data_IF_764160418093
#
_entry.id   IF_764160418093
#
_cell.length_a   1.000
_cell.length_b   1.000
_cell.length_c   1.000
_cell.angle_alpha   90.00
_cell.angle_beta   90.00
_cell.angle_gamma   90.00
#
_symmetry.space_group_name_H-M   'P 1'
#
loop_
_entity.id
_entity.type
_entity.pdbx_description
1 polymer ?
#
# COMPACT_ATOMS: atom_id res chain seq x y z
N UNK A 1 -9.18 10.79 -3.22
CA UNK A 1 -8.33 10.91 -2.21
C UNK A 1 -8.12 12.51 -2.19
N UNK A 2 -8.16 13.28 -1.08
CA UNK A 2 -7.87 14.62 -0.90
C UNK A 2 -6.65 15.23 0.45
N UNK A 3 -6.39 14.00 0.78
CA UNK A 3 -5.68 14.28 2.22
C UNK A 3 -4.65 13.74 1.61
N UNK A 4 -3.49 13.13 0.98
CA UNK A 4 -2.60 12.51 0.23
C UNK A 4 -1.95 13.47 -0.83
N UNK A 5 -0.46 14.42 -0.67
CA UNK A 5 0.13 15.28 -1.44
C UNK A 5 0.95 13.92 -2.51
N UNK A 6 0.62 14.73 -3.93
CA UNK A 6 1.54 14.08 -4.84
C UNK A 6 1.84 14.90 -5.85
N UNK A 7 2.76 14.86 -6.10
CA UNK A 7 3.60 15.80 -7.36
C UNK A 7 3.12 15.65 -8.96
N UNK A 8 2.82 14.38 -9.24
CA UNK A 8 2.47 13.63 -9.77
C UNK A 8 2.12 12.34 -10.09
N UNK A 9 0.95 12.04 -10.98
CA UNK A 9 0.02 10.81 -11.21
C UNK A 9 0.21 10.26 -12.27
N UNK A 10 0.77 8.75 -12.58
CA UNK A 10 0.59 7.87 -13.76
C UNK A 10 0.26 6.91 -13.82
N UNK A 11 -0.78 6.79 -14.21
CA UNK A 11 -1.62 5.68 -14.72
C UNK A 11 -1.18 4.46 -15.77
N UNK A 12 -0.75 4.05 -15.61
CA UNK A 12 -0.59 2.52 -16.67
C UNK A 12 -1.62 1.79 -16.67
N UNK A 13 -2.18 1.97 -18.02
CA UNK A 13 -3.58 1.56 -18.06
C UNK A 13 -4.03 0.92 -19.60
N UNK A 14 -3.96 -0.43 -20.03
CA UNK A 14 -3.97 -1.07 -21.07
C UNK A 14 -5.42 -2.35 -20.70
N UNK A 15 -6.15 -2.71 -22.31
CA UNK A 15 -6.58 -3.93 -21.66
C UNK A 15 -5.63 -5.29 -21.75
N UNK A 16 -4.68 -4.90 -22.74
CA UNK A 16 -3.65 -5.92 -22.39
C UNK A 16 -3.36 -6.61 -21.48
N UNK A 17 -2.89 -5.61 -20.05
CA UNK A 17 -2.17 -5.89 -18.55
C UNK A 17 -3.65 -6.27 -17.93
N UNK A 18 -4.49 -6.56 -18.74
CA UNK A 18 -5.92 -6.83 -17.83
C UNK A 18 -5.62 -8.23 -17.20
N UNK A 19 -6.59 -9.21 -15.64
CA UNK A 19 -6.19 -9.77 -15.55
C UNK A 19 -4.52 -10.70 -15.33
N UNK A 20 -3.94 -9.86 -15.39
CA UNK A 20 -1.94 -10.13 -14.56
C UNK A 20 -2.28 -10.53 -12.75
N UNK A 21 -1.57 -11.84 -12.95
CA UNK A 21 -1.19 -12.04 -11.41
C UNK A 21 -0.34 -11.34 -11.10
N UNK A 22 0.51 -11.54 -10.07
CA UNK A 22 1.48 -10.86 -9.68
C UNK A 22 2.49 -10.66 -10.08
N UNK A 23 3.57 -11.74 -10.73
CA UNK A 23 4.34 -11.30 -11.66
C UNK A 23 4.17 -10.35 -12.58
N UNK A 24 3.24 -10.85 -14.14
CA UNK A 24 2.99 -9.76 -14.95
C UNK A 24 2.47 -8.48 -14.55
N UNK A 25 1.77 -8.09 -12.65
CA UNK A 25 1.57 -6.92 -12.46
C UNK A 25 2.80 -6.19 -11.52
N UNK A 26 3.99 -6.89 -11.26
CA UNK A 26 5.05 -6.30 -11.31
C UNK A 26 6.27 -5.77 -11.95
N UNK A 27 6.14 -6.51 -12.99
CA UNK A 27 6.91 -6.53 -14.38
C UNK A 27 6.41 -4.92 -15.06
N UNK A 28 5.17 -4.64 -15.22
CA UNK A 28 4.47 -3.23 -15.77
C UNK A 28 4.64 -2.52 -14.68
N UNK A 29 4.90 -2.25 -13.30
CA UNK A 29 5.38 -1.43 -12.10
C UNK A 29 6.47 -1.32 -12.45
N UNK A 30 7.48 -2.41 -12.85
CA UNK A 30 9.02 -1.83 -12.42
C UNK A 30 9.37 -1.02 -14.19
N UNK A 31 8.52 -1.50 -15.09
CA UNK A 31 8.39 -0.86 -16.28
C UNK A 31 7.90 0.60 -16.26
N UNK A 32 6.86 1.24 -15.50
CA UNK A 32 6.65 2.14 -15.20
C UNK A 32 7.67 2.94 -14.64
N UNK A 33 7.92 2.28 -13.25
CA UNK A 33 9.30 2.79 -12.53
C UNK A 33 10.62 3.08 -13.64
N UNK A 34 10.81 2.08 -14.52
CA UNK A 34 12.23 2.44 -15.31
C UNK A 34 11.56 3.79 -16.34
N UNK A 35 10.36 4.24 -16.76
CA UNK A 35 10.19 5.02 -17.56
C UNK A 35 10.59 6.37 -17.37
N UNK A 36 9.83 6.65 -15.81
CA UNK A 36 10.09 7.75 -15.26
C UNK A 36 11.71 8.27 -15.79
N UNK A 37 11.64 10.21 -15.59
CA UNK A 37 12.86 10.74 -16.07
C UNK A 37 13.78 10.80 -15.19
N UNK A 38 13.68 10.73 -13.84
CA UNK A 38 14.44 10.35 -12.79
C UNK A 38 14.23 8.80 -12.23
N UNK A 39 14.80 8.27 -11.54
CA UNK A 39 15.48 7.05 -10.72
C UNK A 39 14.75 7.67 -9.47
N UNK A 40 13.80 6.84 -8.95
CA UNK A 40 13.29 7.31 -7.56
C UNK A 40 14.38 7.47 -6.43
N UNK A 41 14.94 7.61 -5.43
CA UNK A 41 15.90 7.51 -4.01
C UNK A 41 15.22 6.22 -3.46
N UNK A 42 13.03 6.63 -3.20
CA UNK A 42 12.86 6.03 -2.18
C UNK A 42 11.60 5.10 -3.71
N UNK A 43 11.38 3.89 -3.08
CA UNK A 43 10.26 2.84 -3.91
C UNK A 43 9.39 2.89 -3.04
N UNK A 44 8.23 3.06 -3.03
CA UNK A 44 7.03 2.54 -1.56
C UNK A 44 6.15 1.80 -2.24
N UNK A 45 5.81 0.48 -1.19
CA UNK A 45 4.67 -0.59 -1.97
C UNK A 45 4.06 -0.26 -0.54
N UNK A 46 2.49 -1.15 -0.06
CA UNK A 46 1.75 -1.38 0.68
C UNK A 46 2.00 -2.99 0.88
N UNK A 47 1.72 -3.09 2.28
CA UNK A 47 2.54 -4.62 2.82
C UNK A 47 1.21 -6.14 2.01
N UNK A 48 0.37 -5.78 1.38
CA UNK A 48 -0.53 -6.42 0.66
C UNK A 48 -1.85 -5.54 0.14
N UNK A 49 -2.48 -6.54 -0.98
CA UNK A 49 -3.64 -5.59 -1.40
C UNK A 49 -4.88 -6.31 -0.88
N UNK A 50 -5.88 -5.68 -0.38
CA UNK A 50 -6.99 -5.93 0.73
C UNK A 50 -7.99 -7.78 -0.11
N UNK A 51 -7.79 -7.59 -1.63
CA UNK A 51 -8.70 -8.22 -2.56
C UNK A 51 -7.75 -9.63 -2.93
N UNK A 52 -6.35 -9.56 -3.43
CA UNK A 52 -5.27 -10.58 -3.50
C UNK A 52 -4.97 -10.75 -2.58
N UNK A 53 -4.61 -10.19 -1.25
CA UNK A 53 -4.04 -10.45 -0.28
C UNK A 53 -2.61 -11.20 -0.55
N UNK A 54 -1.98 -11.04 -1.41
CA UNK A 54 -0.49 -11.79 -1.96
C UNK A 54 0.43 -11.53 -1.04
N UNK A 55 0.67 -10.03 -1.06
CA UNK A 55 2.01 -9.77 -0.60
C UNK A 55 3.08 -9.69 -1.11
N UNK A 56 3.19 -9.99 -2.62
CA UNK A 56 4.05 -10.60 -3.72
C UNK A 56 4.70 -9.40 -4.78
N UNK A 57 3.03 -8.31 -5.03
CA UNK A 57 3.76 -7.63 -6.00
C UNK A 57 4.97 -6.48 -6.14
N UNK A 58 4.89 -6.20 -4.48
CA UNK A 58 6.09 -5.18 -3.97
C UNK A 58 7.52 -5.70 -4.15
N UNK A 59 8.15 -6.61 -3.38
CA UNK A 59 8.60 -7.39 -3.63
C UNK A 59 9.49 -8.13 -5.04
N UNK A 60 8.56 -8.23 -5.62
CA UNK A 60 8.50 -8.41 -7.03
C UNK A 60 8.65 -7.46 -8.01
N UNK A 61 8.55 -6.35 -7.45
CA UNK A 61 8.52 -5.45 -8.32
C UNK A 61 10.22 -4.48 -7.65
N UNK A 62 10.69 -4.91 -6.57
CA UNK A 62 11.79 -4.27 -6.44
C UNK A 62 12.76 -5.61 -7.29
N UNK A 63 12.26 -6.55 -6.96
CA UNK A 63 13.53 -7.56 -7.93
C UNK A 63 13.65 -7.67 -8.79
N UNK A 64 12.78 -6.92 -9.97
CA UNK A 64 12.93 -6.27 -11.45
C UNK A 64 14.29 -4.61 -11.17
N UNK A 65 13.98 -3.86 -9.82
CA UNK A 65 14.64 -2.78 -10.15
C UNK A 65 16.05 -3.00 -9.53
N UNK A 66 16.20 -4.19 -8.47
CA UNK A 66 17.82 -4.58 -8.40
C UNK A 66 18.23 -3.48 -7.23
N UNK A 67 16.81 -3.03 -6.24
CA UNK A 67 17.11 -2.06 -5.17
C UNK A 67 16.95 -2.66 -3.91
N UNK A 68 17.87 -2.45 -2.58
CA UNK A 68 18.06 -2.57 -1.26
C UNK A 68 16.19 -2.90 -1.02
N UNK A 69 15.91 -3.86 -0.42
CA UNK A 69 14.53 -4.27 0.30
C UNK A 69 14.33 -4.12 1.82
N UNK A 70 13.04 -3.10 2.14
CA UNK A 70 13.30 -3.37 3.35
C UNK A 70 11.61 -3.91 3.29
N UNK A 71 11.39 -4.73 4.16
CA UNK A 71 9.64 -5.56 4.40
C UNK A 71 9.24 -4.89 5.51
N UNK A 72 8.14 -4.46 6.01
CA UNK A 72 7.35 -4.93 7.16
C UNK A 72 7.42 -3.69 7.79
N UNK A 73 8.11 -2.12 7.21
CA UNK A 73 8.66 -1.14 7.64
C UNK A 73 6.90 -0.61 8.38
N UNK A 74 7.23 -0.41 10.02
CA UNK A 74 6.40 0.45 10.58
C UNK A 74 7.04 2.43 10.61
N UNK A 75 8.12 2.21 10.70
CA UNK A 75 8.67 3.42 10.73
C UNK A 75 10.10 4.01 9.94
N UNK A 76 10.56 5.41 9.59
CA UNK A 76 11.44 5.42 8.85
C UNK A 76 12.23 7.09 8.70
N UNK A 77 13.24 6.84 8.75
CA UNK A 77 14.13 8.23 9.08
C UNK A 77 15.23 8.11 7.89
N UNK A 78 15.22 8.74 7.15
CA UNK A 78 16.36 9.15 5.59
C UNK A 78 17.04 10.40 6.04
N UNK A 79 18.34 10.05 5.53
CA UNK A 79 19.54 10.73 5.60
C UNK A 79 19.67 11.25 4.37
N UNK A 80 19.58 12.35 4.15
CA UNK A 80 20.21 12.67 2.29
C UNK A 80 21.57 12.97 2.24
N UNK A 81 21.98 13.41 3.17
CA UNK A 81 23.30 13.29 3.17
C UNK A 81 24.15 12.25 3.35
N UNK A 82 23.75 11.52 3.84
CA UNK A 82 24.84 10.11 3.93
C UNK A 82 23.74 9.35 2.92
N UNK A 83 23.35 9.66 2.59
CA UNK A 83 22.33 8.59 1.19
C UNK A 83 21.76 7.25 2.00
N UNK A 84 20.87 7.97 2.72
CA UNK A 84 20.87 6.18 3.24
C UNK A 84 19.33 6.19 4.08
N UNK A 85 18.50 5.17 4.32
CA UNK A 85 17.30 4.96 4.95
C UNK A 85 17.60 4.25 6.03
N UNK A 86 17.25 4.39 7.25
CA UNK A 86 16.69 3.87 8.37
C UNK A 86 15.74 3.82 8.45
N UNK A 87 15.57 2.14 9.23
CA UNK A 87 13.49 1.49 9.12
C UNK A 87 13.96 0.69 10.37
N UNK A 88 12.71 1.37 10.92
CA UNK A 88 12.21 0.41 12.52
C UNK A 88 11.35 -0.74 11.12
N UNK A 89 11.01 -2.05 11.45
CA UNK A 89 10.59 -3.20 10.77
C UNK A 89 9.62 -4.16 11.95
N UNK A 90 8.81 -4.79 11.80
CA UNK A 90 8.16 -6.03 12.39
C UNK A 90 8.41 -7.08 12.40
N UNK A 91 9.18 -7.81 13.20
CA UNK A 91 9.36 -9.69 12.94
C UNK A 91 8.59 -9.82 13.70
N UNK A 92 8.09 -11.19 13.27
CA UNK A 92 7.00 -12.47 14.12
C UNK A 92 8.13 -12.99 14.55
N UNK A 93 8.62 -13.25 15.34
CA UNK A 93 9.17 -14.16 16.40
C UNK A 93 8.36 -15.07 17.30
N UNK A 94 9.19 -15.63 18.18
CA UNK A 94 8.06 -16.21 19.45
C UNK A 94 7.58 -15.04 20.31
N UNK A 95 7.34 -13.57 20.59
CA UNK A 95 6.74 -12.47 20.49
C UNK A 95 7.22 -11.37 19.53
N UNK A 96 6.65 -10.85 19.27
CA UNK A 96 6.23 -9.41 18.24
C UNK A 96 8.08 -8.75 18.58
N UNK A 97 8.99 -8.62 17.78
CA UNK A 97 10.24 -8.09 17.69
C UNK A 97 10.21 -6.80 16.92
N UNK A 98 10.75 -5.69 17.35
CA UNK A 98 11.26 -4.27 16.45
C UNK A 98 12.48 -4.11 16.00
N UNK A 99 12.94 -4.77 14.94
CA UNK A 99 14.45 -4.86 14.52
C UNK A 99 14.50 -2.94 13.98
N UNK A 100 15.63 -2.72 14.38
CA UNK A 100 15.83 -1.36 13.35
C UNK A 100 17.34 -1.80 12.02
N UNK A 101 17.23 -1.38 10.68
CA UNK A 101 17.94 -1.93 9.90
C UNK A 101 17.90 -0.59 9.24
N UNK A 102 19.50 -0.41 8.03
CA UNK A 102 19.69 0.56 7.32
C UNK A 102 20.09 0.25 6.02
N UNK A 103 19.74 1.06 4.54
CA UNK A 103 20.13 0.50 3.42
C UNK A 103 20.88 1.86 3.09
N UNK A 104 21.59 1.72 2.25
CA UNK A 104 22.10 2.90 0.96
C UNK A 104 20.89 3.21 0.27
N UNK A 105 20.64 4.39 0.08
CA UNK A 105 19.85 5.25 -1.50
C UNK A 105 20.49 4.57 -2.64
N UNK A 106 19.57 4.19 -3.92
CA UNK A 106 18.09 4.25 -3.57
C UNK A 106 17.40 2.81 -3.04
N UNK A 107 15.87 2.64 -2.41
CA UNK A 107 15.99 1.44 -1.80
C UNK A 107 14.01 1.73 -1.96
N UNK A 108 14.16 0.35 -1.67
CA UNK A 108 12.74 -0.17 -2.06
C UNK A 108 11.87 -0.55 -0.58
N UNK A 109 10.87 -0.15 -0.08
CA UNK A 109 10.25 -0.17 1.14
C UNK A 109 8.54 -0.70 0.96
N UNK A 110 8.41 -2.10 1.47
CA UNK A 110 7.22 -2.47 1.93
C UNK A 110 6.55 -2.28 3.25
N UNK A 111 6.21 -1.38 3.61
CA UNK A 111 5.08 -0.60 4.76
C UNK A 111 4.31 -1.89 5.36
N UNK A 112 4.42 -1.67 6.79
CA UNK A 112 3.56 -2.84 7.20
C UNK A 112 1.92 -2.10 7.78
N UNK A 113 0.65 -3.01 7.52
CA UNK A 113 -0.20 -1.84 8.17
C UNK A 113 -0.24 -1.42 9.51
N UNK A 114 0.51 -1.31 10.58
CA UNK A 114 1.09 -0.26 11.74
C UNK A 114 1.65 0.84 11.33
N UNK A 115 2.22 0.95 9.76
CA UNK A 115 3.30 2.36 9.56
C UNK A 115 2.62 3.72 9.73
N UNK A 116 3.00 4.38 10.40
CA UNK A 116 3.47 5.49 10.79
C UNK A 116 3.85 6.46 10.27
N UNK A 117 3.23 7.94 9.23
CA UNK A 117 4.61 8.80 8.99
C UNK A 117 5.11 9.44 10.26
N UNK A 118 5.94 9.66 11.01
CA UNK A 118 6.52 10.45 11.77
C UNK A 118 7.35 12.17 11.17
N UNK A 119 7.24 12.96 11.47
CA UNK A 119 7.82 14.32 11.51
C UNK A 119 8.33 14.79 12.52
N UNK A 120 9.42 14.52 12.55
CA UNK A 120 10.05 14.87 13.82
C UNK A 120 10.41 16.67 14.01
N UNK A 121 10.51 17.23 13.04
CA UNK A 121 11.38 18.61 12.72
C UNK A 121 9.54 19.37 12.68
N UNK A 122 10.01 20.98 13.04
CA UNK A 122 8.54 21.57 12.85
C UNK A 122 8.30 22.34 11.19
N UNK A 123 9.59 22.32 10.91
CA UNK A 123 9.37 22.71 9.09
C UNK A 123 8.66 21.58 8.36
N UNK A 124 9.48 20.19 8.71
CA UNK A 124 8.40 19.18 7.86
C UNK A 124 6.68 18.89 8.10
N UNK A 125 6.46 19.24 9.26
CA UNK A 125 4.82 19.88 10.12
C UNK A 125 4.43 20.91 9.34
N UNK A 126 4.94 21.69 9.00
CA UNK A 126 4.30 22.68 8.64
C UNK A 126 4.07 22.69 6.75
N UNK A 127 5.49 22.23 6.61
CA UNK A 127 5.10 22.09 4.73
C UNK A 127 4.07 20.67 4.52
N UNK A 128 3.90 20.04 5.29
CA UNK A 128 3.11 18.77 5.11
C UNK A 128 1.67 19.43 5.42
N UNK A 129 1.34 20.30 6.12
CA UNK A 129 0.54 20.96 6.23
C UNK A 129 -0.19 22.15 5.49
N UNK A 130 0.85 22.61 5.00
CA UNK A 130 0.97 23.58 3.37
C UNK A 130 0.36 22.46 1.82
N UNK A 131 1.33 21.54 2.23
CA UNK A 131 1.16 20.59 0.80
C UNK A 131 -0.61 19.62 1.06
N UNK A 132 -1.11 19.61 2.15
CA UNK A 132 -2.14 18.90 2.48
C UNK A 132 -3.41 20.11 2.15
N UNK A 133 -3.04 21.56 2.21
CA UNK A 133 -4.14 22.48 1.14
C UNK A 133 -3.99 22.51 -0.16
N UNK A 134 -2.69 22.23 -0.71
CA UNK A 134 -2.14 22.21 -1.80
C UNK A 134 -3.26 20.92 -2.58
N UNK A 135 -3.21 19.72 -1.87
CA UNK A 135 -3.69 19.09 -2.32
C UNK A 135 -5.64 18.74 -2.53
N UNK A 136 -6.52 19.25 -1.89
CA UNK A 136 -7.34 19.77 -1.64
C UNK A 136 -7.53 20.58 -2.95
N UNK A 137 -6.99 21.69 -3.17
CA UNK A 137 -7.40 22.42 -4.07
C UNK A 137 -7.31 21.66 -5.99
N UNK A 138 -6.50 21.23 -5.52
CA UNK A 138 -5.82 20.24 -6.85
C UNK A 138 -6.66 19.30 -7.03
N UNK A 139 -6.80 18.76 -6.03
CA UNK A 139 -8.42 17.35 -6.40
C UNK A 139 -9.40 17.75 -6.56
N UNK A 140 -9.87 18.94 -6.05
CA UNK A 140 -10.94 19.24 -6.83
C UNK A 140 -11.02 20.30 -8.04
N UNK A 141 -10.09 20.69 -8.32
CA UNK A 141 -9.44 21.03 -10.27
C UNK A 141 -9.17 19.74 -10.88
N UNK A 142 -8.82 18.49 -10.33
CA UNK A 142 -8.99 17.26 -11.27
C UNK A 142 -9.68 16.71 -11.48
N UNK A 143 -10.87 16.81 -10.54
CA UNK A 143 -12.57 16.17 -10.50
C UNK A 143 -13.14 17.14 -11.39
N UNK A 144 -12.82 18.44 -12.21
CA UNK A 144 -13.57 18.67 -13.41
C UNK A 144 -13.01 17.92 -14.45
N UNK A 145 -11.61 17.42 -14.49
CA UNK A 145 -11.61 16.43 -15.32
C UNK A 145 -11.90 15.25 -15.49
N UNK A 146 -12.70 14.80 -14.23
CA UNK A 146 -13.45 13.41 -14.46
C UNK A 146 -14.91 13.40 -14.11
N UNK A 147 -15.20 14.63 -14.31
CA UNK A 147 -16.81 14.66 -14.31
C UNK A 147 -17.33 14.18 -15.60
N UNK A 148 -18.16 13.46 -15.36
CA UNK A 148 -19.25 12.71 -17.13
C UNK A 148 -19.29 13.20 -18.12
N UNK A 149 -19.63 14.73 -17.60
CA UNK A 149 -20.47 16.04 -18.43
C UNK A 149 -19.29 17.05 -18.75
N UNK A 150 -17.86 16.86 -18.74
CA UNK A 150 -16.60 17.49 -18.54
C UNK A 150 -16.32 17.50 -20.00
N UNK A 151 -16.02 18.77 -20.86
CA UNK A 151 -15.51 18.40 -22.36
C UNK A 151 -14.06 18.09 -22.04
N UNK A 152 -13.19 18.38 -20.73
CA UNK A 152 -11.87 17.97 -20.60
C UNK A 152 -11.54 16.50 -20.08
N UNK A 153 -10.42 15.97 -20.96
CA UNK A 153 -10.08 14.49 -20.43
C UNK A 153 -8.93 14.54 -19.55
N UNK A 154 -8.72 13.66 -18.24
CA UNK A 154 -7.75 13.55 -17.56
C UNK A 154 -6.76 13.72 -17.88
N UNK A 155 -6.58 13.16 -19.09
CA UNK A 155 -5.31 13.30 -19.51
C UNK A 155 -4.34 14.61 -20.24
N UNK A 156 -5.78 16.07 -20.19
CA UNK A 156 -5.30 17.40 -20.44
C UNK A 156 -4.56 17.88 -19.16
N UNK A 157 -4.92 17.61 -18.08
CA UNK A 157 -4.02 17.82 -16.65
C UNK A 157 -2.60 17.69 -16.45
N UNK A 158 -2.48 18.58 -16.69
CA UNK A 158 -0.72 19.04 -16.34
C UNK A 158 0.35 17.92 -15.53
N UNK A 159 -0.39 17.27 -14.41
CA UNK A 159 -0.02 16.08 -13.92
C UNK A 159 -0.55 14.72 -13.33
N UNK A 160 -1.14 14.79 -14.68
CA UNK A 160 -1.38 13.27 -14.93
C UNK A 160 -1.03 12.55 -16.25
N UNK A 161 -0.17 11.55 -16.52
CA UNK A 161 0.57 10.61 -17.64
C UNK A 161 -0.52 9.11 -17.50
N UNK A 162 -0.86 9.01 -18.83
CA UNK A 162 -1.28 7.94 -18.75
C UNK A 162 -0.45 6.80 -20.05
N UNK A 163 -0.11 5.96 -19.45
CA UNK A 163 0.43 5.11 -20.48
C UNK A 163 0.31 4.19 -20.46
N UNK A 164 -0.32 3.42 -21.82
CA UNK A 164 -0.28 1.93 -22.49
C UNK A 164 0.99 1.12 -22.62
N UNK A 165 0.35 -0.09 -23.03
CA UNK A 165 1.67 -1.39 -23.63
C UNK A 165 2.30 -0.78 -24.00
N UNK A 166 2.19 -0.03 -25.12
CA UNK A 166 2.73 0.32 -26.20
C UNK A 166 4.00 1.51 -25.55
N UNK A 167 3.37 2.55 -25.07
CA UNK A 167 4.29 3.60 -24.49
C UNK A 167 4.99 3.03 -23.48
N UNK A 168 5.29 2.28 -22.64
CA UNK A 168 6.22 1.49 -21.71
C UNK A 168 6.69 0.13 -22.81
N UNK A 169 6.76 0.02 -24.51
CA UNK A 169 7.34 -0.60 -24.38
C UNK A 169 7.45 -2.43 -24.36
N UNK A 170 5.90 -2.23 -23.53
CA UNK A 170 5.71 -4.22 -23.33
C UNK A 170 5.34 -4.83 -24.29
N UNK A 171 5.71 -6.60 -24.42
CA UNK A 171 4.84 -6.66 -25.40
C UNK A 171 3.80 -7.71 -24.60
N UNK A 172 2.78 -7.50 -24.93
CA UNK A 172 1.61 -8.35 -24.70
C UNK A 172 1.36 -9.63 -24.72
N UNK A 173 2.49 -10.59 -25.10
CA UNK A 173 2.63 -12.25 -24.69
C UNK A 173 3.13 -11.80 -23.41
N UNK A 174 3.82 -11.00 -22.71
CA UNK A 174 4.31 -11.52 -21.33
C UNK A 174 3.65 -10.09 -20.39
N UNK A 175 2.85 -9.84 -20.52
CA UNK A 175 1.71 -8.74 -19.88
C UNK A 175 0.39 -9.33 -19.33
N UNK A 176 -0.42 -8.78 -18.43
CA UNK A 176 -1.70 -9.37 -18.56
C UNK A 176 -1.68 -10.87 -17.91
N UNK A 177 -2.77 -11.43 -18.89
CA UNK A 177 -3.01 -12.95 -18.15
C UNK A 177 -2.03 -14.13 -19.25
N UNK A 178 -1.59 -13.34 -20.33
CA UNK A 178 -0.81 -13.93 -21.11
C UNK A 178 0.27 -14.53 -20.55
N UNK A 179 1.14 -13.05 -19.72
CA UNK A 179 1.85 -12.97 -19.29
C UNK A 179 2.02 -13.48 -18.02
N UNK A 180 1.46 -14.07 -17.58
CA UNK A 180 0.93 -14.63 -16.02
C UNK A 180 1.26 -16.24 -15.85
N UNK A 181 2.20 -16.87 -14.92
CA UNK A 181 2.57 -17.75 -14.43
C UNK A 181 1.33 -18.13 -14.25
N UNK A 182 0.70 -17.70 -13.12
CA UNK A 182 -0.30 -18.39 -12.13
C UNK A 182 -1.69 -17.78 -13.04
N UNK A 183 -3.02 -18.74 -13.09
CA UNK A 183 -3.99 -18.62 -13.66
C UNK A 183 -4.97 -19.01 -12.35
N UNK A 184 -6.27 -18.08 -12.34
CA UNK A 184 -7.49 -18.63 -11.28
C UNK A 184 -8.53 -19.55 -11.71
N UNK A 185 -8.35 -21.06 -11.65
CA UNK A 185 -9.10 -22.10 -12.72
C UNK A 185 -10.67 -21.59 -12.11
N UNK A 186 -10.98 -21.05 -11.15
CA UNK A 186 -12.32 -21.05 -10.23
C UNK A 186 -11.78 -20.10 -9.20
N UNK A 187 -13.48 -20.05 -8.73
CA UNK A 187 -13.55 -19.15 -6.77
C UNK A 187 -14.83 -19.48 -6.54
N UNK A 188 -14.92 -20.50 -5.91
CA UNK A 188 -15.87 -21.00 -5.11
C UNK A 188 -16.33 -20.27 -3.69
N UNK A 189 -17.48 -19.73 -3.36
CA UNK A 189 -18.01 -19.21 -2.27
C UNK A 189 -17.45 -19.55 -0.69
N UNK A 190 -16.93 -19.39 0.22
CA UNK A 190 -16.67 -20.43 0.94
C UNK A 190 -18.44 -20.36 1.86
N UNK A 191 -19.13 -21.34 2.10
CA UNK A 191 -20.23 -20.79 2.90
C UNK A 191 -20.08 -20.26 4.52
N UNK A 192 -20.48 -19.40 4.44
CA UNK A 192 -20.38 -19.19 6.31
C UNK A 192 -21.10 -19.75 6.55
N UNK A 193 -20.43 -20.79 7.54
CA UNK A 193 -21.15 -21.42 8.39
C UNK A 193 -22.45 -20.81 9.28
N UNK A 194 -23.63 -20.93 9.66
CA UNK A 194 -24.49 -20.74 10.92
C UNK A 194 -23.75 -19.92 11.64
N UNK A 195 -23.29 -18.61 12.56
CA UNK A 195 -22.99 -18.65 13.67
C UNK A 195 -23.89 -19.46 14.53
N UNK A 196 -23.09 -20.58 14.84
CA UNK A 196 -23.28 -21.19 15.92
C UNK A 196 -22.60 -20.82 17.45
N UNK A 197 -22.15 -19.53 17.27
CA UNK A 197 -21.48 -18.59 18.01
C UNK A 197 -22.73 -17.79 19.08
N UNK A 198 -23.46 -18.31 19.90
CA UNK A 198 -24.28 -17.42 20.93
C UNK A 198 -23.27 -16.46 21.43
N UNK A 199 -23.25 -15.41 21.54
CA UNK A 199 -22.95 -13.95 22.17
C UNK A 199 -24.24 -13.67 23.43
N UNK A 200 -23.49 -13.10 24.86
CA UNK A 200 -23.99 -12.32 25.37
C UNK A 200 -24.00 -11.36 25.46
N UNK A 201 -25.27 -10.62 25.12
CA UNK A 201 -24.94 -8.74 25.41
C UNK A 201 -24.79 -8.67 26.62
N UNK A 202 -23.88 -7.45 26.92
CA UNK A 202 -23.37 -7.17 28.45
C UNK A 202 -23.67 -5.73 28.27
N UNK A 203 -24.46 -4.89 29.06
CA UNK A 203 -24.12 -3.59 29.52
C UNK A 203 -23.31 -3.06 30.54
N UNK A 204 -22.34 -2.54 29.99
CA UNK A 204 -21.13 -1.87 30.70
C UNK A 204 -21.79 -0.58 32.29
N UNK A 205 -23.02 -0.47 31.48
CA UNK A 205 -23.53 0.27 32.88
C UNK A 205 -24.70 -0.09 33.38
N UNK A 206 -24.77 -1.94 33.42
CA UNK A 206 -25.48 -2.43 34.28
C UNK A 206 -24.79 -3.04 35.15
N UNK A 207 -24.73 -3.25 36.52
CA UNK A 207 -24.09 -3.70 37.23
C UNK A 207 -24.26 -5.58 37.50
N UNK A 208 -25.02 -6.18 37.41
CA UNK A 208 -25.75 -7.26 37.16
C UNK A 208 -25.23 -7.95 36.01
N UNK A 209 -25.15 -7.38 34.64
CA UNK A 209 -24.64 -7.47 33.75
C UNK A 209 -23.26 -7.87 33.70
N UNK A 210 -22.46 -6.87 34.34
CA UNK A 210 -21.02 -6.87 35.14
C UNK A 210 -20.36 -7.79 35.83
N UNK A 211 -21.11 -7.84 36.94
CA UNK A 211 -21.11 -9.17 37.60
C UNK A 211 -21.16 -10.53 37.51
N UNK A 212 -21.88 -10.33 36.26
CA UNK A 212 -22.14 -11.96 35.43
C UNK A 212 -20.60 -12.10 34.35
N UNK A 213 -20.11 -11.31 34.09
CA UNK A 213 -18.97 -11.00 33.16
C UNK A 213 -17.55 -11.33 33.98
N UNK A 214 -17.44 -10.71 34.99
CA UNK A 214 -16.98 -10.98 35.95
C UNK A 214 -16.34 -12.25 36.29
N UNK A 215 -17.52 -12.82 36.94
CA UNK A 215 -17.81 -14.28 37.25
C UNK A 215 -17.93 -15.54 35.91
N UNK A 216 -17.64 -14.89 35.00
CA UNK A 216 -17.60 -15.79 33.80
C UNK A 216 -16.33 -15.90 33.08
N UNK A 217 -15.52 -14.56 33.49
CA UNK A 217 -13.99 -14.63 33.54
C UNK A 217 -13.35 -14.81 34.41
N UNK A 218 -13.65 -15.06 35.82
CA UNK A 218 -12.88 -15.71 36.70
C UNK A 218 -11.90 -16.61 36.79
N UNK A 219 -12.89 -18.04 36.72
CA UNK A 219 -11.90 -18.98 36.46
C UNK A 219 -10.42 -19.32 35.76
N UNK A 220 -10.70 -18.15 34.39
CA UNK A 220 -9.68 -17.94 33.32
C UNK A 220 -8.42 -17.09 33.68
N UNK A 221 -8.54 -16.02 35.03
CA UNK A 221 -8.33 -15.44 35.23
C UNK A 221 -7.04 -15.59 36.17
N UNK A 222 -6.94 -17.20 36.76
CA UNK A 222 -6.16 -17.54 37.03
C UNK A 222 -5.22 -18.64 36.46
N UNK A 223 -4.54 -18.22 35.62
CA UNK A 223 -3.61 -18.58 34.53
C UNK A 223 -2.95 -20.12 35.34
N UNK A 224 -2.44 -21.17 34.79
CA UNK A 224 -1.80 -22.48 34.80
C UNK A 224 -0.38 -21.60 34.61
#
# INVERSE_FOLDING_TARGET
>A
MRDVYADDLYLLSDREMGAADTWATAMTAATGIHQLEEEPDLVFAGFKTADGETGHTGPQTEWCLDMPLITHVISLEVDPDEERVRAKRLVEAEADEIETVEAPLPAFIVTDPEFEASYHRAEHRLEHKDLRETTRERADEFGEYLADDSEKEATEWDRFTMWNHADLNLDPDYIGLDGSPTIVAGVDPIPKAPSEREATPVDPDDEDDMERLIDELAPYAAGD
#
